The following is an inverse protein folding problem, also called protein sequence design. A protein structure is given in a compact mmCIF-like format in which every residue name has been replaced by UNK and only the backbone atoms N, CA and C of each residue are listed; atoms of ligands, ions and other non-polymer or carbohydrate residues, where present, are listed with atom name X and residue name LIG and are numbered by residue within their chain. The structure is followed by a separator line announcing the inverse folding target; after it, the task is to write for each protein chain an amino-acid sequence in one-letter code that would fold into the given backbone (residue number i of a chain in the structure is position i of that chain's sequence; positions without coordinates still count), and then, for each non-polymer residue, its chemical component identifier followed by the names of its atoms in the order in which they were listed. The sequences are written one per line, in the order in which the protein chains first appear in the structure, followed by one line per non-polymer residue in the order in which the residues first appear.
data_IF_944130840564
#
_entry.id   IF_944130840564
#
_cell.length_a   1.000
_cell.length_b   1.000
_cell.length_c   1.000
_cell.angle_alpha   90.00
_cell.angle_beta   90.00
_cell.angle_gamma   90.00
#
_symmetry.space_group_name_H-M   'P 1'
#
loop_
_entity.id
_entity.type
_entity.pdbx_description
1 polymer ?
#
# COMPACT_ATOMS: atom_id res chain seq x y z
N UNK A 1 -13.29 9.51 -22.79
CA UNK A 1 -13.88 8.52 -21.22
C UNK A 1 -12.43 8.07 -20.95
N UNK A 2 -11.89 8.67 -19.50
CA UNK A 2 -10.67 8.11 -18.89
C UNK A 2 -11.25 6.86 -18.72
N UNK A 3 -10.65 5.48 -18.20
CA UNK A 3 -10.90 4.22 -17.90
C UNK A 3 -10.91 4.64 -16.22
N UNK A 4 -11.76 3.85 -15.52
CA UNK A 4 -11.44 3.96 -13.87
C UNK A 4 -10.04 3.64 -13.20
N UNK A 5 -9.20 2.84 -14.42
CA UNK A 5 -8.11 2.59 -13.33
C UNK A 5 -7.66 4.27 -13.63
N UNK A 6 -7.44 5.26 -14.98
CA UNK A 6 -7.08 5.99 -15.02
C UNK A 6 -7.68 7.06 -13.51
N UNK A 7 -8.97 7.11 -13.18
CA UNK A 7 -9.54 7.62 -12.50
C UNK A 7 -8.38 6.93 -10.98
N UNK A 8 -8.88 6.21 -10.66
CA UNK A 8 -8.27 5.49 -9.53
C UNK A 8 -6.52 6.07 -9.23
N UNK A 9 -5.80 6.15 -10.16
CA UNK A 9 -4.24 6.77 -9.94
C UNK A 9 -4.18 7.67 -9.61
N UNK A 10 -5.17 8.24 -10.07
CA UNK A 10 -5.11 10.36 -9.64
C UNK A 10 -5.88 9.98 -7.84
N UNK A 11 -5.52 9.21 -7.19
CA UNK A 11 -5.90 9.32 -5.94
C UNK A 11 -5.29 9.60 -4.99
N UNK A 12 -5.17 9.80 -3.74
CA UNK A 12 -4.02 9.72 -2.67
C UNK A 12 -4.67 8.69 -2.01
N UNK A 13 -4.36 7.91 -1.30
CA UNK A 13 -5.21 6.94 -0.16
C UNK A 13 -4.09 7.19 0.65
N UNK A 14 -5.06 7.46 2.07
CA UNK A 14 -4.81 7.41 3.57
C UNK A 14 -4.39 5.70 4.31
N UNK A 15 -3.87 6.35 5.33
CA UNK A 15 -3.71 5.10 6.41
C UNK A 15 -4.10 5.81 7.42
N UNK A 16 -3.90 4.77 8.79
CA UNK A 16 -4.29 5.67 10.23
C UNK A 16 -2.93 6.07 10.68
N UNK A 17 -3.10 7.19 11.17
CA UNK A 17 -1.97 7.92 11.68
C UNK A 17 -1.41 7.15 13.06
N UNK A 18 -2.05 6.03 13.90
CA UNK A 18 -1.74 4.85 14.64
C UNK A 18 -0.10 4.08 13.97
N UNK A 19 -0.17 4.49 12.98
CA UNK A 19 0.82 3.66 11.85
C UNK A 19 2.08 4.40 11.67
N UNK A 20 2.03 5.73 12.02
CA UNK A 20 3.31 7.08 11.33
C UNK A 20 4.63 6.38 11.92
N UNK A 21 4.45 6.16 13.48
CA UNK A 21 5.86 5.46 13.87
C UNK A 21 6.48 4.30 12.84
N UNK A 22 5.80 3.01 12.44
CA UNK A 22 6.24 2.42 11.00
C UNK A 22 6.49 3.02 9.75
N UNK A 23 6.19 3.87 8.99
CA UNK A 23 6.51 4.86 8.08
C UNK A 23 7.62 5.52 8.62
N UNK A 24 7.91 5.79 9.70
CA UNK A 24 8.91 6.85 10.06
C UNK A 24 10.74 5.74 10.57
N UNK A 25 9.86 4.97 11.08
CA UNK A 25 11.02 3.08 11.59
C UNK A 25 11.61 2.44 10.30
N UNK A 26 10.80 2.45 9.69
CA UNK A 26 11.37 1.21 8.39
C UNK A 26 11.16 2.15 7.02
N UNK A 27 10.81 3.13 6.88
CA UNK A 27 11.02 3.79 5.09
C UNK A 27 11.73 5.12 5.22
N UNK A 28 12.39 5.46 4.38
CA UNK A 28 13.36 6.99 3.99
C UNK A 28 12.05 8.30 3.74
N UNK A 29 12.41 9.13 4.22
CA UNK A 29 11.57 10.23 4.22
C UNK A 29 12.13 10.74 2.79
N UNK A 30 11.51 10.87 1.59
CA UNK A 30 12.20 11.60 0.38
C UNK A 30 12.72 11.02 -0.21
N UNK A 31 13.23 9.76 -0.85
CA UNK A 31 13.37 8.71 -1.90
C UNK A 31 15.58 9.41 -1.68
N UNK A 32 16.32 9.10 -1.02
CA UNK A 32 17.44 9.48 -0.68
C UNK A 32 18.51 9.01 -1.64
N UNK A 33 18.42 9.95 -3.30
CA UNK A 33 19.59 9.68 -3.89
C UNK A 33 20.97 9.91 -2.86
N UNK A 34 21.66 8.93 -2.78
CA UNK A 34 23.03 9.01 -2.06
C UNK A 34 23.58 7.94 -1.35
N UNK A 35 24.47 7.07 -1.23
CA UNK A 35 25.06 6.03 -0.59
C UNK A 35 25.72 6.35 0.93
N UNK A 36 24.39 7.31 1.64
CA UNK A 36 25.70 7.81 2.58
C UNK A 36 24.52 7.93 4.09
N UNK A 37 24.13 6.60 4.63
CA UNK A 37 24.58 6.55 6.12
C UNK A 37 23.89 4.73 6.19
N UNK A 38 24.62 4.26 7.34
CA UNK A 38 23.96 3.12 7.64
C UNK A 38 22.80 3.36 8.50
N UNK A 39 21.74 3.17 7.59
CA UNK A 39 20.13 3.25 7.84
C UNK A 39 19.67 1.94 8.45
N UNK A 40 20.27 1.69 9.84
CA UNK A 40 20.38 0.07 10.25
C UNK A 40 18.58 0.64 10.85
N UNK A 41 17.35 -0.50 9.79
CA UNK A 41 16.16 -0.59 10.51
C UNK A 41 14.95 -0.07 9.06
N UNK A 42 16.00 0.62 8.13
CA UNK A 42 15.08 1.14 6.55
C UNK A 42 14.95 0.33 5.92
N UNK A 43 14.17 -0.02 5.34
CA UNK A 43 14.28 -1.00 4.33
C UNK A 43 13.94 -0.71 2.76
N UNK A 44 12.74 0.59 3.14
CA UNK A 44 11.91 1.06 2.02
C UNK A 44 12.43 2.35 1.40
N UNK A 45 12.71 2.73 0.56
CA UNK A 45 13.19 3.90 -0.53
C UNK A 45 12.41 4.91 -0.15
N UNK A 46 10.92 4.71 0.23
CA UNK A 46 10.37 5.72 0.19
C UNK A 46 8.82 5.17 0.85
N UNK A 47 7.92 5.98 1.22
CA UNK A 47 6.91 5.49 2.21
C UNK A 47 5.53 5.10 1.53
N UNK A 48 5.48 4.93 -0.29
CA UNK A 48 4.61 4.51 -0.44
C UNK A 48 4.73 2.84 -0.90
N UNK A 49 6.00 2.53 -1.31
CA UNK A 49 6.66 1.19 -1.40
C UNK A 49 6.47 0.89 0.33
N UNK A 50 6.51 1.04 1.41
CA UNK A 50 6.01 0.00 2.67
C UNK A 50 4.54 0.10 2.53
N UNK A 51 3.79 1.19 2.17
CA UNK A 51 2.27 1.36 2.04
C UNK A 51 1.69 -0.03 0.75
N UNK A 52 2.26 -0.19 -0.36
CA UNK A 52 2.28 -1.15 -1.38
C UNK A 52 2.65 -2.76 -0.80
N UNK A 53 3.93 -2.36 0.60
CA UNK A 53 3.92 -4.09 0.56
C UNK A 53 2.96 -4.21 2.00
N UNK A 54 2.55 -2.99 2.57
CA UNK A 54 1.41 -3.55 3.94
C UNK A 54 0.23 -4.00 2.75
N UNK A 55 -0.20 -3.20 1.83
CA UNK A 55 -1.51 -4.03 0.81
C UNK A 55 -1.63 -5.58 0.82
N UNK A 56 -0.25 -5.52 -0.36
CA UNK A 56 -0.46 -7.14 -0.36
C UNK A 56 -0.15 -7.66 0.78
N UNK A 57 0.29 -7.23 1.82
CA UNK A 57 0.64 -8.43 3.07
C UNK A 57 -1.24 -8.39 3.69
N UNK A 58 -1.53 -8.06 3.64
CA UNK A 58 -2.76 -7.69 4.61
C UNK A 58 -3.77 -8.62 3.24
N UNK A 59 -3.76 -8.33 2.00
CA UNK A 59 -4.48 -8.79 0.82
C UNK A 59 -4.36 -10.74 1.10
N UNK A 60 -2.61 -10.77 1.27
CA UNK A 60 -2.26 -12.63 1.15
C UNK A 60 -3.01 -12.89 2.41
N UNK A 61 -2.90 -12.42 3.18
CA UNK A 61 -3.66 -13.15 4.57
C UNK A 61 -5.18 -12.80 4.90
N UNK A 62 -6.19 -12.27 3.62
CA UNK A 62 -7.03 -12.12 3.71
C UNK A 62 -7.83 -10.87 5.57
N UNK A 63 -6.42 -9.81 5.45
CA UNK A 63 -7.02 -9.11 6.81
C UNK A 63 -7.59 -7.56 6.04
N UNK A 64 -8.54 -7.77 6.55
CA UNK A 64 -9.23 -6.70 5.99
C UNK A 64 -9.54 -5.91 7.44
N UNK A 65 -9.15 -4.74 7.51
CA UNK A 65 -9.55 -4.12 8.13
C UNK A 65 -9.62 -2.82 8.43
N UNK A 66 -10.72 -2.25 8.54
CA UNK A 66 -11.05 -0.90 8.31
C UNK A 66 -10.53 0.02 8.78
N UNK A 67 -10.40 1.31 8.94
CA UNK A 67 -9.77 2.32 9.46
C UNK A 67 -10.79 2.65 10.49
N UNK A 68 -10.95 2.77 11.64
CA UNK A 68 -12.23 3.12 12.61
C UNK A 68 -12.77 4.11 12.47
N UNK A 69 -14.35 4.68 12.01
CA UNK A 69 -14.76 5.86 12.37
C UNK A 69 -14.16 6.86 13.47
N UNK A 70 -13.68 8.53 13.20
CA UNK A 70 -13.14 9.10 13.97
C UNK A 70 -11.92 8.92 14.37
N UNK A 71 -10.89 7.86 13.58
CA UNK A 71 -9.90 7.95 14.07
C UNK A 71 -8.92 8.55 12.89
N UNK A 72 -7.85 9.08 12.90
CA UNK A 72 -7.02 10.23 12.69
C UNK A 72 -6.40 9.64 11.27
N UNK A 73 -6.99 9.95 10.07
CA UNK A 73 -6.42 9.37 8.74
C UNK A 73 -5.21 10.16 8.01
N UNK A 74 -4.23 10.04 7.71
CA UNK A 74 -3.34 10.92 7.31
C UNK A 74 -2.65 10.17 5.65
N UNK A 75 -1.68 11.22 4.62
CA UNK A 75 -1.34 10.62 3.62
C UNK A 75 0.04 11.04 3.35
N UNK A 76 0.32 10.53 2.08
CA UNK A 76 1.96 11.01 1.66
C UNK A 76 2.03 12.19 1.29
N UNK A 77 0.78 12.38 0.62
CA UNK A 77 0.65 13.41 -0.51
C UNK A 77 1.10 13.91 -1.84
N UNK A 78 1.00 11.86 -2.14
CA UNK A 78 1.62 11.53 -3.80
C UNK A 78 0.63 10.49 -3.95
N UNK A 79 0.38 11.25 -5.31
CA UNK A 79 -0.61 9.99 -6.51
C UNK A 79 -0.40 8.86 -6.36
N UNK A 80 -1.04 8.02 -6.94
CA UNK A 80 -0.85 6.59 -7.32
C UNK A 80 -0.12 6.33 -8.50
N UNK A 81 -0.36 7.29 -9.58
CA UNK A 81 0.08 7.42 -10.59
C UNK A 81 1.86 7.66 -10.45
N UNK A 82 2.40 7.93 -9.62
CA UNK A 82 3.78 8.74 -9.69
C UNK A 82 4.19 7.54 -8.55
N UNK A 83 3.71 6.34 -8.23
CA UNK A 83 4.48 5.64 -7.28
C UNK A 83 5.48 4.07 -8.35
N UNK A 84 6.68 4.38 -8.21
CA UNK A 84 7.28 3.65 -8.99
C UNK A 84 7.70 4.20 -10.03
N UNK A 85 7.37 4.57 -11.05
CA UNK A 85 8.02 5.79 -11.64
C UNK A 85 9.05 6.54 -11.61
N UNK A 86 9.76 5.99 -11.97
CA UNK A 86 11.33 6.44 -12.18
C UNK A 86 12.04 7.15 -13.33
N UNK A 87 11.64 8.64 -13.51
CA UNK A 87 12.42 9.06 -14.93
C UNK A 87 14.02 9.32 -15.26
N UNK A 88 14.58 8.89 -14.02
CA UNK A 88 16.31 9.97 -13.59
C UNK A 88 17.15 8.91 -14.00
N UNK A 89 17.28 7.45 -13.42
CA UNK A 89 18.25 6.90 -12.95
C UNK A 89 18.26 5.44 -13.82
N UNK A 90 19.19 4.87 -14.55
CA UNK A 90 19.16 4.24 -15.66
C UNK A 90 19.65 2.43 -14.91
N UNK A 91 19.61 2.43 -13.61
CA UNK A 91 19.91 1.42 -12.82
C UNK A 91 18.66 0.84 -11.43
N UNK A 92 17.69 1.42 -11.75
CA UNK A 92 16.30 0.98 -11.18
C UNK A 92 15.64 0.37 -12.32
N UNK A 93 14.92 -0.95 -12.39
CA UNK A 93 13.47 -1.24 -12.61
C UNK A 93 12.55 -0.23 -12.03
N UNK A 94 11.65 0.64 -13.19
CA UNK A 94 10.45 1.22 -13.19
C UNK A 94 9.35 -0.43 -12.54
N UNK A 95 8.18 0.13 -11.44
CA UNK A 95 7.73 -1.07 -11.34
C UNK A 95 6.39 -0.65 -11.29
N UNK A 96 5.68 0.57 -12.32
CA UNK A 96 4.42 0.65 -12.05
C UNK A 96 3.58 -0.24 -12.49
N UNK A 97 3.87 -1.64 -13.16
CA UNK A 97 2.95 -2.37 -13.18
C UNK A 97 2.77 -2.89 -11.43
N UNK A 98 2.82 -2.68 -10.12
CA UNK A 98 2.28 -2.90 -9.01
C UNK A 98 0.72 -2.52 -9.25
N UNK A 99 0.86 -1.10 -9.85
CA UNK A 99 -0.25 -0.18 -9.66
C UNK A 99 -1.64 -0.71 -10.31
N UNK A 100 -0.86 -1.55 -11.25
CA UNK A 100 -2.09 -2.10 -12.04
C UNK A 100 -2.43 -3.68 -11.58
N UNK A 101 -1.30 -4.02 -10.73
CA UNK A 101 -1.92 -5.20 -10.15
C UNK A 101 -2.59 -5.02 -8.86
N UNK A 102 -2.31 -3.84 -8.30
CA UNK A 102 -3.03 -3.42 -6.97
C UNK A 102 -4.80 -3.21 -7.79
N UNK A 103 -5.17 -2.40 -8.91
CA UNK A 103 -6.56 -2.22 -9.00
C UNK A 103 -6.87 -3.25 -9.57
N UNK A 104 -6.30 -4.02 -10.32
CA UNK A 104 -7.01 -5.39 -10.18
C UNK A 104 -7.38 -6.12 -9.41
N UNK A 105 -6.15 -6.32 -8.42
CA UNK A 105 -6.74 -7.32 -6.69
C UNK A 105 -7.80 -6.43 -6.05
N UNK A 106 -7.87 -5.30 -6.30
CA UNK A 106 -9.20 -4.14 -5.83
C UNK A 106 -10.41 -4.28 -6.08
N UNK A 107 -10.80 -3.91 -7.81
CA UNK A 107 -11.73 -4.73 -8.38
C UNK A 107 -12.10 -5.97 -8.06
N UNK A 108 -11.29 -7.40 -7.78
CA UNK A 108 -11.43 -8.42 -7.62
C UNK A 108 -11.90 -8.77 -6.48
N UNK A 109 -11.77 -7.82 -5.41
CA UNK A 109 -12.04 -7.81 -3.95
C UNK A 109 -12.91 -6.65 -2.92
N UNK A 110 -13.19 -5.75 -3.71
CA UNK A 110 -14.84 -4.81 -4.05
C UNK A 110 -15.60 -5.41 -4.50
N UNK A 111 -16.98 -5.29 -3.89
CA UNK A 111 -18.06 -6.07 -3.91
C UNK A 111 -18.88 -4.58 -5.23
N UNK A 112 -18.39 -4.46 -6.27
CA UNK A 112 -19.01 -3.51 -7.16
C UNK A 112 -19.85 -4.14 -7.89
N UNK A 113 -21.14 -2.78 -8.18
CA UNK A 113 -22.22 -3.04 -8.99
C UNK A 113 -21.99 -2.58 -9.71
N UNK A 114 -20.89 -3.53 -11.04
CA UNK A 114 -20.71 -3.13 -12.15
C UNK A 114 -21.63 -2.58 -13.17
N UNK A 115 -23.25 -3.55 -13.09
CA UNK A 115 -23.98 -3.04 -13.96
C UNK A 115 -24.73 -1.77 -13.85
N UNK A 116 -25.08 -1.57 -12.32
CA UNK A 116 -25.56 -0.23 -12.50
C UNK A 116 -24.31 0.82 -12.76
N UNK A 117 -22.96 1.23 -12.72
CA UNK A 117 -22.24 1.49 -13.39
C UNK A 117 -22.13 1.40 -14.93
N UNK A 118 -22.40 0.47 -15.73
CA UNK A 118 -22.54 0.48 -17.18
C UNK A 118 -24.21 1.47 -17.47
N UNK A 119 -25.19 1.35 -16.64
CA UNK A 119 -26.25 2.13 -16.71
C UNK A 119 -25.96 3.27 -16.60
N UNK A 120 -24.74 3.58 -16.21
CA UNK A 120 -24.92 5.20 -15.28
C UNK A 120 -25.75 5.21 -13.58
N UNK A 121 -26.04 4.48 -13.18
CA UNK A 121 -26.57 4.23 -12.36
C UNK A 121 -26.07 4.88 -10.71
N UNK A 122 -24.49 4.23 -10.43
CA UNK A 122 -23.49 4.55 -10.16
C UNK A 122 -22.65 5.73 -10.91
N UNK A 123 -22.04 6.75 -9.77
CA UNK A 123 -20.79 6.94 -10.39
C UNK A 123 -19.68 6.75 -10.31
N UNK A 124 -19.13 6.86 -11.14
CA UNK A 124 -17.38 6.54 -11.33
C UNK A 124 -16.81 6.38 -10.41
N UNK A 125 -17.28 8.05 -9.40
CA UNK A 125 -16.35 8.22 -8.22
C UNK A 125 -17.02 7.72 -7.08
N UNK A 126 -17.85 7.33 -7.29
CA UNK A 126 -18.37 6.50 -6.29
C UNK A 126 -17.53 4.70 -6.24
N UNK A 127 -17.51 4.51 -7.44
CA UNK A 127 -16.81 3.02 -7.89
C UNK A 127 -15.67 3.13 -7.08
N UNK A 128 -15.15 4.68 -7.69
CA UNK A 128 -13.53 5.27 -6.70
C UNK A 128 -13.05 4.86 -5.72
N UNK A 129 -13.88 5.51 -4.66
CA UNK A 129 -14.18 5.86 -3.22
C UNK A 129 -14.18 4.23 -2.90
N UNK A 130 -14.98 3.42 -3.30
CA UNK A 130 -14.77 1.69 -2.73
C UNK A 130 -13.61 1.09 -2.81
N UNK A 131 -13.46 1.46 -4.00
CA UNK A 131 -11.66 0.79 -4.51
C UNK A 131 -10.87 1.39 -3.30
N UNK A 132 -10.50 2.79 -3.30
CA UNK A 132 -9.71 3.29 -2.36
C UNK A 132 -10.15 2.75 -0.71
N UNK A 133 -11.46 2.49 -0.27
CA UNK A 133 -11.68 2.56 1.00
C UNK A 133 -11.23 0.94 0.61
N UNK A 134 -11.53 0.00 0.37
CA UNK A 134 -10.68 -1.10 0.14
C UNK A 134 -9.26 -1.47 0.12
N UNK A 135 -8.76 -0.46 -0.67
CA UNK A 135 -7.11 -0.08 -0.27
C UNK A 135 -6.38 0.18 0.98
N UNK A 136 -7.23 0.95 1.58
CA UNK A 136 -6.66 1.50 2.53
C UNK A 136 -6.99 0.11 4.03
N UNK A 137 -7.89 -0.83 3.68
CA UNK A 137 -8.22 -1.31 4.64
C UNK A 137 -7.30 -2.73 4.85
N UNK A 138 -7.16 -3.40 3.88
CA UNK A 138 -6.19 -4.45 3.34
C UNK A 138 -4.57 -3.31 3.66
N UNK A 139 -4.61 -2.27 3.58
CA UNK A 139 -3.47 -1.72 3.56
C UNK A 139 -2.81 -1.89 5.54
N UNK A 140 -4.16 -1.31 6.05
CA UNK A 140 -4.32 -0.88 7.22
C UNK A 140 -3.74 -2.83 8.36
N UNK A 141 -4.79 -3.47 7.35
CA UNK A 141 -4.38 -5.23 7.79
C UNK A 141 -2.93 -5.48 8.19
N UNK A 142 -2.10 -5.21 7.08
CA UNK A 142 -1.11 -5.46 6.69
C UNK A 142 -0.01 -4.25 7.75
N UNK A 143 -0.54 -3.50 8.07
CA UNK A 143 0.00 -2.43 8.99
C UNK A 143 0.10 -3.07 10.33
N UNK A 144 -1.36 -3.87 10.89
CA UNK A 144 -1.41 -4.08 12.33
C UNK A 144 -0.63 -5.81 11.98
N UNK A 145 0.10 -6.18 10.83
CA UNK A 145 0.59 -7.87 11.09
C UNK A 145 1.99 -7.29 11.47
N UNK A 146 2.48 -6.38 10.81
CA UNK A 146 3.67 -5.41 10.33
C UNK A 146 4.01 -5.14 12.15
N UNK A 147 3.12 -4.38 12.55
CA UNK A 147 3.09 -3.39 14.15
C UNK A 147 3.03 -5.38 14.81
N UNK A 148 2.09 -6.13 15.04
CA UNK A 148 2.40 -7.39 16.21
C UNK A 148 3.53 -7.96 15.72
N UNK A 149 4.19 -8.23 14.77
CA UNK A 149 5.70 -8.75 14.59
C UNK A 149 6.67 -8.32 14.93
N UNK A 150 6.36 -6.68 15.17
CA UNK A 150 7.61 -5.88 15.85
C UNK A 150 7.17 -5.90 17.81
N UNK A 151 6.08 -5.93 17.56
CA UNK A 151 5.80 -5.89 19.28
C UNK A 151 5.94 -7.55 20.28
N UNK A 152 6.02 -8.72 18.85
CA UNK A 152 6.12 -10.39 19.69
C UNK A 152 7.97 -10.13 19.26
N UNK A 153 8.83 -9.26 18.35
CA UNK A 153 10.16 -9.79 18.65
C UNK A 153 10.77 -7.77 17.60
N UNK A 154 10.94 -7.32 18.39
CA UNK A 154 11.35 -5.80 18.40
C UNK A 154 13.12 -5.68 17.35
N UNK A 155 13.12 -7.18 17.21
CA UNK A 155 14.60 -7.13 16.34
C UNK A 155 14.12 -7.92 14.62
N UNK A 156 12.86 -8.07 14.61
CA UNK A 156 12.34 -9.28 13.79
C UNK A 156 12.93 -8.57 12.47
N UNK A 157 12.69 -7.52 11.97
CA UNK A 157 13.03 -6.74 10.67
C UNK A 157 14.38 -6.39 10.87
N UNK A 158 15.48 -6.83 11.54
CA UNK A 158 17.13 -6.39 11.50
C UNK A 158 17.92 -7.77 10.78
N UNK A 159 17.25 -8.77 10.24
CA UNK A 159 17.44 -10.00 9.46
C UNK A 159 16.80 -9.19 7.73
N UNK A 160 17.87 -9.62 6.75
CA UNK A 160 18.10 -9.24 6.15
C UNK A 160 16.82 -9.29 4.76
N UNK A 161 16.36 -11.06 5.50
CA UNK A 161 14.77 -11.36 4.29
C UNK A 161 13.59 -10.98 5.52
N UNK A 162 13.74 -10.77 5.74
CA UNK A 162 12.43 -10.48 6.99
C UNK A 162 10.91 -10.73 6.55
N UNK A 163 10.94 -9.52 5.60
CA UNK A 163 9.91 -8.65 5.05
C UNK A 163 9.59 -9.92 3.65
N UNK A 164 10.61 -10.31 3.25
CA UNK A 164 10.50 -11.61 2.03
C UNK A 164 9.62 -12.89 3.14
N UNK A 165 10.57 -13.02 3.93
CA UNK A 165 9.85 -14.14 4.91
C UNK A 165 8.60 -13.62 5.34
N UNK A 166 8.02 -12.67 5.53
CA UNK A 166 6.83 -12.45 6.08
C UNK A 166 5.65 -12.71 5.04
N UNK A 167 6.14 -12.01 3.96
CA UNK A 167 5.08 -12.49 3.00
C UNK A 167 5.30 -13.29 2.63
N UNK A 168 5.93 -14.59 1.95
CA UNK A 168 5.71 -15.93 1.93
C UNK A 168 5.48 -16.66 2.37
N UNK A 169 5.36 -16.42 4.11
CA UNK A 169 4.40 -17.30 4.96
C UNK A 169 3.43 -16.73 5.27
N UNK A 170 2.37 -15.56 4.17
CA UNK A 170 0.99 -15.70 4.25
C UNK A 170 0.13 -16.73 3.40
N UNK A 171 -1.16 -16.49 4.10
CA UNK A 171 -2.16 -17.65 3.76
C UNK A 171 -2.20 -18.46 2.41
N UNK A 172 -1.70 -17.14 1.83
CA UNK A 172 -1.64 -17.46 0.30
C UNK A 172 -0.85 -18.79 -0.31
N UNK A 173 0.18 -18.91 0.20
CA UNK A 173 1.04 -19.90 0.33
C UNK A 173 0.94 -20.97 1.11
N UNK A 174 0.28 -21.27 1.97
CA UNK A 174 -0.69 -22.33 2.64
C UNK A 174 -1.36 -23.10 2.23
#
# INVERSE_FOLDING_TARGET
MENLFDKWKTKIPKYSEVHKVLFTSLSQKFGAEGEKKNNLGKYFSTNYELYMYAFFLGLYNDEFSPIPNGEKKTDFSHHIQHWGSKTTTSYRKDFTSLQENIFIALFAKTELDILALEKGEIEEDEVVKQLIHTMESYTNGGLILIKEKIDENPNYFLQPTSFLDMILSSKIYK
#
